data_IF_709222519515
#
_entry.id   IF_709222519515
#
_cell.length_a   1.000
_cell.length_b   1.000
_cell.length_c   1.000
_cell.angle_alpha   90.00
_cell.angle_beta   90.00
_cell.angle_gamma   90.00
#
_symmetry.space_group_name_H-M   'P 1'
#
loop_
_entity.id
_entity.type
_entity.pdbx_description
1 polymer ?
#
# COMPACT_ATOMS: atom_id res chain seq x y z
N UNK A 1 12.48 -46.74 13.56
CA UNK A 1 11.25 -46.22 13.10
C UNK A 1 12.09 -44.71 13.28
N UNK A 2 11.97 -44.02 12.31
CA UNK A 2 12.72 -42.65 12.33
C UNK A 2 11.95 -41.42 11.83
N UNK A 3 11.87 -40.30 12.83
CA UNK A 3 11.01 -38.96 13.59
C UNK A 3 11.48 -38.00 12.20
N UNK A 4 10.41 -37.87 11.32
CA UNK A 4 10.78 -37.15 10.16
C UNK A 4 10.28 -35.58 10.42
N UNK A 5 10.92 -34.84 10.84
CA UNK A 5 10.30 -33.41 11.28
C UNK A 5 10.26 -32.85 9.92
N UNK A 6 8.27 -32.48 9.51
CA UNK A 6 8.05 -31.58 8.41
C UNK A 6 8.44 -30.18 8.71
N UNK A 7 9.41 -29.27 8.22
CA UNK A 7 9.44 -27.88 8.76
C UNK A 7 8.86 -27.20 7.82
N UNK A 8 7.46 -27.64 7.19
CA UNK A 8 6.90 -26.57 6.29
C UNK A 8 5.26 -26.54 6.67
N UNK A 9 4.83 -25.33 6.89
CA UNK A 9 3.84 -24.90 7.57
C UNK A 9 2.51 -25.36 7.81
N UNK A 10 2.30 -26.71 8.68
CA UNK A 10 0.83 -26.69 8.70
C UNK A 10 0.25 -25.43 9.13
N UNK A 11 -0.86 -25.40 8.37
CA UNK A 11 -2.07 -24.72 8.10
C UNK A 11 -2.35 -24.04 9.75
N UNK A 12 -1.76 -23.32 10.26
CA UNK A 12 -2.62 -23.12 11.54
C UNK A 12 -3.82 -22.08 11.61
N UNK A 13 -5.17 -22.61 11.72
CA UNK A 13 -6.24 -22.07 11.74
C UNK A 13 -6.38 -20.79 12.36
N UNK A 14 -6.28 -19.99 11.50
CA UNK A 14 -6.23 -18.69 12.16
C UNK A 14 -7.23 -18.54 13.20
N UNK A 15 -7.72 -18.22 14.32
CA UNK A 15 -8.44 -17.90 15.33
C UNK A 15 -9.86 -17.15 14.30
N UNK A 16 -10.85 -17.35 14.29
CA UNK A 16 -12.04 -16.77 13.98
C UNK A 16 -12.42 -15.49 14.59
N UNK A 17 -12.33 -14.33 13.92
CA UNK A 17 -12.66 -12.86 14.51
C UNK A 17 -14.04 -13.10 15.21
N UNK A 18 -14.19 -12.50 16.30
CA UNK A 18 -15.24 -12.26 17.50
C UNK A 18 -16.09 -11.23 16.78
N UNK A 19 -16.75 -11.31 15.59
CA UNK A 19 -17.42 -10.78 14.93
C UNK A 19 -18.33 -11.43 14.53
N UNK A 20 -19.74 -11.19 14.50
CA UNK A 20 -20.87 -12.03 15.03
C UNK A 20 -21.21 -12.84 13.03
N UNK A 21 -21.50 -13.90 13.35
CA UNK A 21 -22.05 -14.73 12.22
C UNK A 21 -22.98 -13.74 11.29
N UNK A 22 -22.23 -13.81 9.59
CA UNK A 22 -22.77 -14.65 8.71
C UNK A 22 -22.15 -14.22 7.67
N UNK A 23 -21.88 -15.14 6.53
CA UNK A 23 -21.24 -15.06 4.62
C UNK A 23 -19.98 -15.85 4.96
N UNK A 24 -20.38 -17.07 4.55
CA UNK A 24 -18.87 -18.28 3.77
C UNK A 24 -18.65 -17.00 2.74
N UNK A 25 -17.53 -15.92 2.65
CA UNK A 25 -16.74 -15.72 1.76
C UNK A 25 -15.40 -15.95 2.21
N UNK A 26 -15.14 -17.26 1.56
CA UNK A 26 -13.89 -17.42 0.98
C UNK A 26 -12.72 -16.38 0.45
N UNK A 27 -12.12 -15.66 1.37
CA UNK A 27 -10.74 -14.98 1.24
C UNK A 27 -10.15 -15.43 0.84
N UNK A 28 -9.57 -15.07 -1.03
CA UNK A 28 -8.37 -15.78 -1.67
C UNK A 28 -6.91 -15.72 -0.99
N UNK A 29 -6.45 -16.67 -0.68
CA UNK A 29 -5.04 -16.78 -0.22
C UNK A 29 -4.19 -16.60 -0.74
N UNK A 30 -4.11 -15.79 -2.04
CA UNK A 30 -3.65 -15.17 -2.80
C UNK A 30 -3.24 -13.44 -3.14
N UNK A 31 -2.41 -13.21 -2.65
CA UNK A 31 -2.65 -11.64 -3.07
C UNK A 31 -2.90 -11.71 -4.58
N UNK A 32 -4.26 -10.90 -4.87
CA UNK A 32 -4.26 -10.91 -6.36
C UNK A 32 -3.80 -9.61 -6.69
N UNK A 33 -2.78 -9.77 -7.38
CA UNK A 33 -2.33 -8.23 -8.83
C UNK A 33 -3.25 -7.99 -9.34
N UNK A 34 -4.15 -7.09 -8.63
CA UNK A 34 -5.49 -6.50 -9.78
C UNK A 34 -4.82 -5.17 -10.58
N UNK A 35 -5.19 -5.62 -11.31
CA UNK A 35 -5.48 -4.49 -12.65
C UNK A 35 -5.63 -3.07 -12.42
N UNK A 36 -6.13 -3.05 -11.30
CA UNK A 36 -6.63 -1.55 -10.21
C UNK A 36 -5.18 -0.54 -10.64
N UNK A 37 -4.14 -1.48 -10.30
CA UNK A 37 -3.06 -0.56 -10.08
C UNK A 37 -2.81 0.14 -11.46
N UNK A 38 -3.18 -0.30 -12.50
CA UNK A 38 -3.32 -0.09 -13.60
C UNK A 38 -3.93 1.02 -14.23
N UNK A 39 -5.05 1.06 -13.36
CA UNK A 39 -6.09 2.18 -13.44
C UNK A 39 -5.47 3.87 -13.77
N UNK A 40 -4.40 3.81 -12.76
CA UNK A 40 -3.66 5.08 -12.63
C UNK A 40 -3.15 5.75 -13.47
N UNK A 41 -2.87 4.93 -14.69
CA UNK A 41 -2.27 4.94 -15.86
C UNK A 41 -3.28 5.70 -17.42
N UNK A 42 -4.19 5.52 -17.12
CA UNK A 42 -5.33 5.54 -18.47
C UNK A 42 -5.92 6.82 -18.18
N UNK A 43 -6.25 7.63 -16.68
CA UNK A 43 -7.05 8.79 -16.66
C UNK A 43 -6.60 9.53 -17.55
N UNK A 44 -7.13 9.64 -18.54
CA UNK A 44 -7.26 11.24 -19.18
C UNK A 44 -6.44 12.34 -18.48
N UNK A 45 -4.97 13.02 -17.85
CA UNK A 45 -5.36 14.07 -17.20
C UNK A 45 -3.82 14.13 -16.60
N UNK A 46 -3.28 15.21 -15.91
CA UNK A 46 -2.01 15.10 -15.24
C UNK A 46 -2.30 13.77 -14.42
N UNK A 47 -0.81 13.03 -14.30
CA UNK A 47 -0.51 11.85 -13.83
C UNK A 47 -0.63 11.83 -12.14
N UNK A 48 -1.44 11.36 -11.33
CA UNK A 48 -1.66 11.56 -9.76
C UNK A 48 -0.35 11.19 -9.32
N UNK A 49 0.49 10.35 -9.74
CA UNK A 49 1.81 10.39 -9.34
C UNK A 49 2.18 11.62 -9.65
N UNK A 50 3.44 12.14 -8.85
CA UNK A 50 3.93 13.70 -9.04
C UNK A 50 3.29 14.99 -9.12
N UNK A 51 2.45 14.64 -8.94
CA UNK A 51 1.21 15.98 -8.79
C UNK A 51 1.22 16.85 -7.90
N UNK A 52 1.33 17.95 -7.24
CA UNK A 52 0.69 18.99 -6.27
C UNK A 52 0.26 18.00 -4.92
N UNK A 53 -0.92 17.31 -5.21
CA UNK A 53 -2.02 16.78 -4.07
C UNK A 53 -0.99 15.34 -3.51
N UNK A 54 -0.40 14.90 -4.83
CA UNK A 54 0.37 13.63 -4.02
C UNK A 54 1.33 13.66 -3.65
N UNK A 55 2.56 14.71 -3.89
CA UNK A 55 3.20 15.38 -2.85
C UNK A 55 2.91 15.45 -1.41
N UNK A 56 1.85 16.41 -1.65
CA UNK A 56 1.19 16.66 -0.38
C UNK A 56 1.08 15.38 0.79
N UNK A 57 0.30 14.74 0.32
CA UNK A 57 -0.68 13.72 0.47
C UNK A 57 0.44 12.61 1.04
N UNK A 58 1.65 12.67 0.09
CA UNK A 58 2.47 11.67 0.56
C UNK A 58 3.49 12.24 1.85
N UNK A 59 3.48 13.33 1.78
CA UNK A 59 4.38 14.30 3.29
C UNK A 59 3.39 14.10 4.56
N UNK A 60 2.16 13.99 4.23
CA UNK A 60 1.30 13.73 5.42
C UNK A 60 1.35 12.66 5.48
N UNK A 61 1.00 11.43 4.98
CA UNK A 61 1.42 9.95 5.32
C UNK A 61 2.34 9.61 5.96
N UNK A 62 3.74 10.63 5.66
CA UNK A 62 4.87 10.43 6.54
C UNK A 62 4.76 11.01 8.04
N UNK A 63 4.50 12.35 8.10
CA UNK A 63 3.95 12.98 9.27
C UNK A 63 3.32 11.90 10.19
N UNK A 64 2.38 11.55 9.86
CA UNK A 64 1.31 10.22 10.51
C UNK A 64 2.32 9.18 11.17
N UNK A 65 3.05 8.60 10.27
CA UNK A 65 4.26 7.44 10.60
C UNK A 65 4.95 8.40 11.61
N UNK A 66 5.54 9.26 12.29
CA UNK A 66 6.52 10.15 13.29
C UNK A 66 8.00 10.39 11.92
N UNK A 67 7.30 9.89 10.96
CA UNK A 67 9.07 10.44 10.08
C UNK A 67 9.65 11.89 9.96
N UNK A 68 10.84 11.97 10.31
CA UNK A 68 10.87 13.80 9.79
C UNK A 68 10.40 13.87 8.34
N UNK A 69 9.53 15.05 7.91
CA UNK A 69 9.35 15.34 7.12
C UNK A 69 9.03 16.90 6.52
N UNK A 70 10.47 17.47 5.89
CA UNK A 70 10.81 18.66 5.42
C UNK A 70 9.13 19.58 5.67
N UNK A 71 9.24 21.34 5.90
CA UNK A 71 7.83 21.65 6.00
C UNK A 71 7.50 21.90 4.88
N UNK A 72 6.19 22.38 4.79
CA UNK A 72 6.05 22.54 3.52
C UNK A 72 5.93 24.25 2.71
N UNK A 73 6.86 24.64 1.58
CA UNK A 73 7.16 25.82 1.22
C UNK A 73 6.08 26.13 0.47
N UNK A 74 6.65 27.49 -0.06
CA UNK A 74 5.66 27.95 -1.58
C UNK A 74 6.51 27.20 -3.28
N UNK A 75 7.75 26.75 -2.73
CA UNK A 75 8.30 25.73 -3.79
C UNK A 75 8.04 24.25 -3.91
N UNK A 76 6.83 23.95 -3.11
CA UNK A 76 6.81 22.48 -2.65
C UNK A 76 5.96 22.31 -3.77
N UNK A 77 6.32 20.78 -4.69
CA UNK A 77 5.58 20.19 -5.52
C UNK A 77 6.01 21.19 -6.67
N UNK A 78 6.98 22.28 -7.07
CA UNK A 78 7.57 23.02 -8.39
C UNK A 78 8.79 22.06 -8.98
N UNK A 79 8.21 22.44 -10.23
CA UNK A 79 9.34 21.64 -11.11
C UNK A 79 10.64 23.02 -10.96
N UNK A 80 11.45 21.81 -10.26
CA UNK A 80 13.08 22.78 -10.19
C UNK A 80 14.04 23.00 -11.79
N UNK A 81 14.59 24.15 -11.75
CA UNK A 81 15.22 24.15 -12.80
C UNK A 81 16.15 23.40 -13.35
N UNK A 82 16.20 22.98 -14.69
CA UNK A 82 17.15 21.91 -15.10
C UNK A 82 18.94 22.58 -14.34
N UNK A 83 19.47 21.18 -14.03
CA UNK A 83 21.39 21.39 -13.37
C UNK A 83 21.34 22.33 -14.58
N UNK A 84 22.57 23.08 -14.23
CA UNK A 84 23.49 24.03 -15.28
C UNK A 84 24.60 22.54 -15.82
#
# INVERSE_FOLDING_TARGET
MFLCLFAGGQVQQLPTGLTGEEGSERVPTQARFDKERNRYKNLRGKSLKKSRTWIMEKKERSRNKGRDVRPDTKYTARKRPKPF
#
